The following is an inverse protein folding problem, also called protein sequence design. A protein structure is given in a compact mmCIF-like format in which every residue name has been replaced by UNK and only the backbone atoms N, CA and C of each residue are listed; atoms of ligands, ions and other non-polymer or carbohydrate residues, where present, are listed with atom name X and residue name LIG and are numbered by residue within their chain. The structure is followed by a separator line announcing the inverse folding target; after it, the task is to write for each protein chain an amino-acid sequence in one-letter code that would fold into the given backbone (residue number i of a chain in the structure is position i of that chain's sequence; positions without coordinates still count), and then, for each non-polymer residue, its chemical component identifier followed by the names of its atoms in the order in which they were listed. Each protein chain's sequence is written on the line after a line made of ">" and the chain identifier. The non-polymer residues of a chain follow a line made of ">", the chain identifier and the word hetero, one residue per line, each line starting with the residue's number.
data_IF_855029877926
#
_entry.id   IF_855029877926
#
_cell.length_a   1.000
_cell.length_b   1.000
_cell.length_c   1.000
_cell.angle_alpha   90.00
_cell.angle_beta   90.00
_cell.angle_gamma   90.00
#
_symmetry.space_group_name_H-M   'P 1'
#
loop_
_entity.id
_entity.type
_entity.pdbx_description
1 polymer ?
#
# COMPACT_ATOMS: atom_id res chain seq x y z
N UNK A 1 -19.30 10.10 36.45
CA UNK A 1 -18.11 10.63 35.63
C UNK A 1 -17.29 9.32 35.46
N UNK A 2 -17.47 8.34 34.45
CA UNK A 2 -16.66 6.98 34.36
C UNK A 2 -15.36 7.84 33.58
N UNK A 3 -14.61 6.98 34.58
CA UNK A 3 -13.16 7.33 34.09
C UNK A 3 -12.61 6.13 33.09
N UNK A 4 -12.88 6.48 31.95
CA UNK A 4 -11.85 6.02 31.03
C UNK A 4 -10.98 5.35 31.04
N UNK A 5 -10.27 4.30 31.85
CA UNK A 5 -8.99 3.59 31.94
C UNK A 5 -8.86 2.91 30.65
N UNK A 6 -7.75 3.57 29.80
CA UNK A 6 -7.18 3.56 28.97
C UNK A 6 -6.67 2.30 28.77
N UNK A 7 -6.96 1.31 28.76
CA UNK A 7 -6.77 -0.23 28.43
C UNK A 7 -5.71 -0.21 27.16
N UNK A 8 -4.91 -0.79 27.39
CA UNK A 8 -4.01 -1.15 25.91
C UNK A 8 -4.75 -2.15 24.90
N UNK A 9 -5.40 -1.39 23.70
CA UNK A 9 -6.23 -1.81 22.64
C UNK A 9 -4.88 -3.04 21.79
N UNK A 10 -4.67 -3.92 22.60
CA UNK A 10 -4.60 -4.97 21.52
C UNK A 10 -5.60 -5.12 20.52
N UNK A 11 -5.52 -4.97 19.23
CA UNK A 11 -6.10 -5.62 18.07
C UNK A 11 -6.99 -6.84 18.25
N UNK A 12 -7.54 -7.42 17.96
CA UNK A 12 -7.47 -8.93 17.39
C UNK A 12 -7.47 -9.38 16.51
N UNK A 13 -7.01 -10.41 16.10
CA UNK A 13 -6.28 -11.13 15.18
C UNK A 13 -7.38 -10.71 13.96
N UNK A 14 -8.32 -10.89 13.95
CA UNK A 14 -9.44 -10.16 12.93
C UNK A 14 -9.66 -8.45 12.51
N UNK A 15 -9.44 -8.18 13.56
CA UNK A 15 -8.93 -6.42 13.58
C UNK A 15 -7.80 -6.03 12.39
N UNK A 16 -6.73 -6.69 13.25
CA UNK A 16 -5.31 -6.50 12.53
C UNK A 16 -5.64 -6.98 11.25
N UNK A 17 -6.07 -8.24 10.59
CA UNK A 17 -6.41 -8.84 9.12
C UNK A 17 -7.24 -7.63 8.45
N UNK A 18 -8.63 -7.12 8.79
CA UNK A 18 -9.15 -6.19 8.45
C UNK A 18 -8.45 -4.74 8.20
N UNK A 19 -7.83 -4.75 9.26
CA UNK A 19 -6.77 -3.01 8.78
C UNK A 19 -5.77 -3.10 7.91
N UNK A 20 -5.14 -4.74 7.73
CA UNK A 20 -3.89 -4.77 6.57
C UNK A 20 -4.63 -4.94 5.20
N UNK A 21 -6.03 -5.22 5.08
CA UNK A 21 -7.02 -4.91 3.88
C UNK A 21 -6.92 -3.98 3.17
N UNK A 22 -7.42 -2.72 4.59
CA UNK A 22 -7.63 -1.46 4.49
C UNK A 22 -6.53 -0.40 3.90
N UNK A 23 -5.17 -1.08 4.76
CA UNK A 23 -4.20 -0.09 4.25
C UNK A 23 -3.66 -0.74 2.55
N UNK A 24 -4.00 -2.01 2.50
CA UNK A 24 -3.29 -2.77 1.23
C UNK A 24 -4.17 -1.51 0.22
N UNK A 25 -5.65 -1.71 0.43
CA UNK A 25 -6.53 -0.90 -0.94
C UNK A 25 -5.97 0.97 -0.84
N UNK A 26 -5.33 1.38 0.28
CA UNK A 26 -5.10 3.00 0.09
C UNK A 26 -3.59 2.81 -0.39
N UNK A 27 -2.62 1.99 -0.36
CA UNK A 27 -0.95 2.04 -1.00
C UNK A 27 -1.63 1.23 -2.57
N UNK A 28 -2.03 0.75 -2.63
CA UNK A 28 -2.79 0.29 -4.15
C UNK A 28 -3.20 1.55 -5.42
N UNK A 29 -3.72 2.18 -4.21
CA UNK A 29 -4.15 3.51 -4.97
C UNK A 29 -2.94 4.44 -5.24
N UNK A 30 -2.07 4.89 -4.52
CA UNK A 30 -0.55 5.09 -4.53
C UNK A 30 0.17 4.82 -6.29
N UNK A 31 0.30 3.67 -6.41
CA UNK A 31 0.78 3.00 -7.28
C UNK A 31 0.56 2.81 -8.84
N UNK A 32 -1.45 2.92 -8.61
CA UNK A 32 -2.28 3.15 -9.74
C UNK A 32 -2.23 4.08 -10.14
N UNK A 33 -2.14 5.74 -9.15
CA UNK A 33 -2.52 7.05 -9.67
C UNK A 33 -1.16 7.03 -10.36
N UNK A 34 0.18 6.55 -10.03
CA UNK A 34 1.53 7.01 -10.83
C UNK A 34 1.57 6.39 -12.14
N UNK A 35 0.99 4.78 -11.82
CA UNK A 35 1.29 4.53 -13.78
C UNK A 35 0.23 5.01 -14.42
N UNK A 36 -1.46 5.55 -13.83
CA UNK A 36 -2.46 6.01 -14.84
C UNK A 36 -1.77 7.65 -15.21
N UNK A 37 -1.21 8.04 -14.50
CA UNK A 37 -0.29 9.51 -14.51
C UNK A 37 1.10 9.20 -15.77
N UNK A 38 1.58 8.19 -15.75
CA UNK A 38 2.56 8.29 -16.66
C UNK A 38 1.97 7.94 -17.74
N UNK A 39 0.43 7.04 -18.29
CA UNK A 39 -0.07 6.65 -19.22
C UNK A 39 -1.07 8.08 -20.03
N UNK A 40 -0.98 8.92 -19.08
CA UNK A 40 -1.56 10.24 -19.41
C UNK A 40 -0.41 10.77 -20.17
N UNK A 41 0.49 10.81 -19.04
CA UNK A 41 1.90 11.75 -19.87
C UNK A 41 2.30 10.73 -21.48
N UNK A 42 2.00 10.15 -21.77
CA UNK A 42 2.54 9.42 -22.32
C UNK A 42 1.26 9.87 -23.95
N UNK A 43 0.44 9.96 -23.24
CA UNK A 43 -1.05 10.06 -24.33
C UNK A 43 -0.78 11.68 -25.10
N UNK A 44 -0.26 12.44 -23.77
CA UNK A 44 -0.54 13.96 -24.09
C UNK A 44 1.15 14.75 -24.48
N UNK A 45 2.52 14.02 -24.44
CA UNK A 45 3.34 14.55 -24.75
C UNK A 45 4.12 13.79 -25.65
N UNK A 46 3.59 12.84 -26.07
CA UNK A 46 4.49 12.08 -27.09
C UNK A 46 5.58 11.08 -26.73
N UNK A 47 6.42 11.84 -25.40
CA UNK A 47 7.39 11.32 -25.05
C UNK A 47 7.60 9.86 -24.41
N UNK A 48 7.45 9.04 -25.31
CA UNK A 48 7.35 7.26 -25.22
C UNK A 48 8.49 6.76 -23.70
N UNK A 49 9.99 8.06 -24.01
CA UNK A 49 10.53 7.16 -23.11
C UNK A 49 10.48 7.75 -21.64
N UNK A 50 9.86 8.82 -21.52
CA UNK A 50 9.85 9.74 -20.24
C UNK A 50 8.67 8.93 -19.36
N UNK A 51 7.99 8.43 -20.44
CA UNK A 51 6.34 8.22 -19.56
C UNK A 51 7.05 6.74 -19.39
N UNK A 52 7.40 5.62 -19.89
CA UNK A 52 7.98 4.22 -19.63
C UNK A 52 8.73 4.67 -18.13
N UNK A 53 9.70 5.50 -18.07
CA UNK A 53 10.07 5.55 -16.86
C UNK A 53 9.09 5.88 -15.37
N UNK A 54 8.10 6.77 -15.45
CA UNK A 54 7.03 7.26 -14.85
C UNK A 54 6.08 5.71 -14.77
N UNK A 55 6.02 4.90 -15.48
CA UNK A 55 5.06 3.71 -15.45
C UNK A 55 5.93 2.55 -14.27
N UNK A 56 7.63 2.74 -14.74
CA UNK A 56 8.15 1.66 -14.47
C UNK A 56 8.63 2.13 -12.96
N UNK A 57 8.75 3.07 -12.68
CA UNK A 57 8.65 3.81 -11.56
C UNK A 57 7.07 3.93 -10.13
N UNK A 58 6.49 3.48 -11.14
CA UNK A 58 4.79 3.14 -10.19
C UNK A 58 5.22 1.55 -9.83
N UNK A 59 5.42 0.79 -11.14
CA UNK A 59 6.07 -0.63 -10.84
C UNK A 59 6.82 -0.89 -9.52
N UNK A 60 7.83 -0.16 -10.05
CA UNK A 60 8.45 -0.21 -8.64
C UNK A 60 8.40 -0.09 -6.94
N UNK A 61 7.42 1.17 -6.72
CA UNK A 61 6.58 1.30 -5.36
C UNK A 61 5.67 -0.11 -5.49
N UNK A 62 4.91 -0.74 -6.44
CA UNK A 62 4.03 -1.83 -6.34
C UNK A 62 5.06 -3.24 -5.58
N UNK A 63 5.93 -2.69 -6.20
CA UNK A 63 7.03 -4.15 -5.62
C UNK A 63 7.09 -3.46 -4.07
N UNK A 64 8.11 -2.54 -3.95
CA UNK A 64 8.09 -2.14 -2.56
C UNK A 64 7.28 -2.46 -1.58
N UNK A 65 5.72 -1.87 -1.81
CA UNK A 65 4.24 -2.66 -1.18
C UNK A 65 4.09 -3.96 -0.77
N UNK A 66 4.70 -4.73 -1.75
CA UNK A 66 4.31 -6.18 -1.78
C UNK A 66 5.17 -6.74 -0.81
N UNK A 67 6.70 -5.96 -0.97
CA UNK A 67 7.65 -6.82 -0.06
C UNK A 67 7.58 -6.30 1.82
N UNK A 68 6.81 -5.11 1.82
CA UNK A 68 6.27 -4.84 2.93
C UNK A 68 5.27 -5.46 3.40
N UNK A 69 4.40 -5.73 2.74
CA UNK A 69 2.71 -6.59 3.27
C UNK A 69 3.35 -8.54 3.34
N UNK A 70 4.18 -8.81 2.47
CA UNK A 70 4.60 -10.37 2.82
C UNK A 70 5.58 -10.01 4.18
N UNK A 71 6.44 -9.00 4.19
CA UNK A 71 6.85 -9.29 5.37
C UNK A 71 5.80 -8.61 6.68
N UNK A 72 4.87 -7.83 6.98
CA UNK A 72 4.42 -7.85 8.07
C UNK A 72 3.03 -8.99 8.07
N UNK A 73 2.93 -9.77 7.06
CA UNK A 73 1.68 -11.09 7.35
C UNK A 73 2.90 -11.78 7.58
N UNK A 74 3.99 -12.26 7.60
CA UNK A 74 5.27 -13.08 8.05
C UNK A 74 5.22 -12.77 9.65
N UNK A 75 5.63 -11.42 9.79
CA UNK A 75 5.51 -11.25 11.51
C UNK A 75 4.41 -11.64 11.84
N UNK A 76 2.94 -11.28 11.24
CA UNK A 76 1.87 -11.77 12.03
C UNK A 76 1.72 -12.74 12.34
N UNK A 77 2.06 -14.10 11.03
CA UNK A 77 2.24 -15.60 11.50
C UNK A 77 3.00 -15.95 12.31
N UNK A 78 3.98 -15.04 12.58
CA UNK A 78 5.52 -15.83 13.42
C UNK A 78 5.17 -15.45 14.97
N UNK A 79 3.98 -14.84 15.67
CA UNK A 79 3.78 -14.12 16.55
C UNK A 79 2.88 -15.66 17.06
N UNK A 80 2.45 -16.41 16.50
CA UNK A 80 1.79 -17.61 17.17
C UNK A 80 2.55 -18.85 17.19
#
# INVERSE_FOLDING_TARGET
>A
MAKQIVGKRTFTPQQEFEMMKMVLDKFLWVGTVIIVYGAYLMAVKADVVDSLLVIAAGIVVFIIFIALLVRDYEWAKRAR
#
